data_IF_401916852408
#
_entry.id   IF_401916852408
#
_cell.length_a   1.000
_cell.length_b   1.000
_cell.length_c   1.000
_cell.angle_alpha   90.00
_cell.angle_beta   90.00
_cell.angle_gamma   90.00
#
_symmetry.space_group_name_H-M   'P 1'
#
loop_
_entity.id
_entity.type
_entity.pdbx_description
1 polymer ?
#
# COMPACT_ATOMS: atom_id res chain seq x y z
N UNK A 1 13.66 -6.57 2.28
CA UNK A 1 13.31 -5.31 1.89
C UNK A 1 13.26 -4.42 3.32
N UNK A 2 13.91 -3.48 2.80
CA UNK A 2 13.26 -1.63 3.91
C UNK A 2 11.92 -1.21 3.19
N UNK A 3 11.63 -0.06 4.54
CA UNK A 3 10.74 0.62 4.11
C UNK A 3 11.72 1.75 2.71
N UNK A 4 12.84 2.20 2.99
CA UNK A 4 13.14 2.99 1.87
C UNK A 4 12.82 2.18 0.57
N UNK A 5 13.79 0.91 0.29
CA UNK A 5 13.97 0.21 -0.63
C UNK A 5 12.16 -0.28 -1.33
N UNK A 6 11.17 -0.46 -0.40
CA UNK A 6 9.59 -0.17 -0.89
C UNK A 6 9.33 1.30 -1.67
N UNK A 7 9.74 2.31 -0.52
CA UNK A 7 8.79 3.12 -1.15
C UNK A 7 9.80 3.83 -2.85
N UNK A 8 10.87 3.45 -2.52
CA UNK A 8 11.71 3.69 -4.12
C UNK A 8 10.32 2.51 -5.48
N UNK A 9 9.97 1.47 -4.80
CA UNK A 9 9.54 0.36 -5.95
C UNK A 9 8.08 1.04 -6.13
N UNK A 10 7.53 1.46 -4.75
CA UNK A 10 6.40 2.11 -4.89
C UNK A 10 6.40 3.58 -5.85
N UNK A 11 7.12 4.39 -6.10
CA UNK A 11 7.12 5.62 -6.69
C UNK A 11 7.80 5.26 -8.01
N UNK A 12 8.37 3.86 -8.66
CA UNK A 12 8.27 3.66 -9.83
C UNK A 12 7.05 2.55 -10.65
N UNK A 13 6.45 2.31 -9.17
CA UNK A 13 5.26 1.82 -10.14
C UNK A 13 3.88 2.72 -10.30
N UNK A 14 3.88 4.20 -9.33
CA UNK A 14 3.08 4.93 -9.67
C UNK A 14 3.09 6.20 -10.34
N UNK A 15 3.31 6.31 -10.76
CA UNK A 15 3.11 7.37 -12.14
C UNK A 15 1.75 9.00 -12.64
N UNK A 16 1.88 9.94 -12.55
CA UNK A 16 1.23 10.23 -12.86
C UNK A 16 0.12 10.75 -14.06
N UNK A 17 -1.34 10.02 -13.95
CA UNK A 17 -2.38 10.17 -14.92
C UNK A 17 -2.14 8.55 -15.55
N UNK A 18 -1.44 7.51 -14.39
CA UNK A 18 -1.66 6.15 -14.09
C UNK A 18 -3.05 5.47 -13.75
N UNK A 19 -3.08 4.47 -14.24
CA UNK A 19 -4.99 3.47 -13.23
C UNK A 19 -4.52 3.53 -12.11
N UNK A 20 -3.60 3.82 -10.97
CA UNK A 20 -4.12 4.61 -9.80
C UNK A 20 -4.25 5.99 -9.48
N UNK A 21 -5.28 6.44 -9.27
CA UNK A 21 -5.80 7.52 -8.79
C UNK A 21 -6.07 7.81 -7.77
N UNK A 22 -6.17 7.30 -6.94
CA UNK A 22 -6.73 8.26 -5.23
C UNK A 22 -5.43 7.59 -4.50
N UNK A 23 -5.55 8.26 -3.00
CA UNK A 23 -4.75 8.01 -2.16
C UNK A 23 -4.75 6.91 -1.32
N UNK A 24 -3.56 6.42 -0.79
CA UNK A 24 -3.20 5.57 -0.06
C UNK A 24 -2.45 5.82 0.82
N UNK A 25 -2.97 5.19 2.53
CA UNK A 25 -1.50 5.02 3.37
C UNK A 25 -1.40 4.01 3.80
N UNK A 26 -0.19 3.23 3.81
CA UNK A 26 0.09 2.12 4.68
C UNK A 26 0.41 2.29 5.82
N UNK A 27 -0.13 1.75 6.93
CA UNK A 27 0.71 2.37 8.26
C UNK A 27 0.99 0.33 8.58
N UNK A 28 2.20 0.82 8.91
CA UNK A 28 3.36 -0.24 9.46
C UNK A 28 3.52 -0.64 11.10
N UNK A 29 2.84 0.22 11.95
CA UNK A 29 2.89 0.54 12.76
C UNK A 29 4.46 1.25 12.85
N UNK A 30 5.57 0.23 13.89
CA UNK A 30 6.59 1.50 14.33
C UNK A 30 7.93 1.65 13.15
N UNK A 31 7.47 0.76 12.34
CA UNK A 31 8.63 0.64 11.00
C UNK A 31 8.15 2.26 10.15
N UNK A 32 6.81 2.43 10.23
CA UNK A 32 6.70 3.96 9.65
C UNK A 32 5.38 3.42 8.60
N UNK A 33 5.55 4.43 7.46
CA UNK A 33 3.82 4.54 6.51
C UNK A 33 4.39 4.86 5.20
N UNK A 34 3.51 4.66 4.24
CA UNK A 34 4.27 4.78 2.77
C UNK A 34 3.18 5.33 2.57
N UNK A 35 3.05 6.44 1.92
CA UNK A 35 1.45 7.38 1.52
C UNK A 35 1.83 7.22 0.03
N UNK A 36 0.98 6.77 -0.62
CA UNK A 36 0.62 6.81 -2.12
C UNK A 36 -0.02 7.75 -2.57
N UNK A 37 0.23 8.54 -3.78
CA UNK A 37 -0.76 9.89 -4.15
C UNK A 37 -0.89 9.49 -5.17
N UNK A 38 -1.67 8.80 -6.20
CA UNK A 38 -1.79 8.41 -7.17
C UNK A 38 -2.77 9.63 -8.18
N UNK A 39 -2.73 10.48 -7.34
CA UNK A 39 -3.42 11.78 -7.99
C UNK A 39 -2.10 12.33 -8.81
N UNK A 40 -1.25 12.97 -7.96
CA UNK A 40 -0.05 13.89 -8.24
C UNK A 40 1.11 13.00 -8.99
N UNK A 41 1.00 11.47 -8.39
CA UNK A 41 1.99 9.98 -9.06
C UNK A 41 3.57 10.17 -8.13
N UNK A 42 3.13 10.80 -6.88
CA UNK A 42 4.07 10.69 -6.00
C UNK A 42 3.94 9.60 -4.56
N UNK A 43 4.99 10.02 -3.81
CA UNK A 43 5.25 8.42 -2.78
C UNK A 43 5.99 9.07 -1.80
N UNK A 44 5.68 8.95 -0.37
CA UNK A 44 6.85 9.47 0.70
C UNK A 44 6.48 8.56 1.36
N UNK A 45 6.68 8.95 2.74
CA UNK A 45 6.36 8.44 4.17
C UNK A 45 5.78 9.43 5.28
N UNK A 46 4.72 10.47 4.82
CA UNK A 46 3.67 10.60 5.40
C UNK A 46 2.79 10.94 6.05
N UNK A 47 2.23 11.19 6.98
CA UNK A 47 1.36 10.77 7.75
C UNK A 47 0.18 11.61 7.30
N UNK A 48 -0.34 11.95 5.57
CA UNK A 48 -1.44 12.44 5.68
C UNK A 48 -2.57 11.74 5.27
N UNK A 49 -3.67 12.80 5.37
CA UNK A 49 -5.16 12.04 5.24
C UNK A 49 -5.42 11.51 3.55
N UNK A 50 -5.54 10.17 3.49
CA UNK A 50 -6.06 9.83 2.20
C UNK A 50 -7.51 8.64 2.14
N UNK A 51 -7.69 8.58 0.94
CA UNK A 51 -8.77 8.01 0.64
C UNK A 51 -8.87 6.83 1.56
N UNK A 52 -7.90 5.82 1.58
CA UNK A 52 -7.89 5.02 2.71
C UNK A 52 -6.72 4.46 3.43
N UNK A 53 -6.85 3.63 4.40
CA UNK A 53 -5.78 3.40 4.95
C UNK A 53 -5.82 2.40 5.44
N UNK A 54 -4.47 1.12 5.27
CA UNK A 54 -4.29 0.16 5.14
C UNK A 54 -3.52 -0.18 6.28
N UNK A 55 -3.68 -1.31 7.29
CA UNK A 55 -2.99 -1.19 8.51
C UNK A 55 -2.53 -2.55 8.65
N UNK A 56 -1.32 -3.15 8.14
CA UNK A 56 -0.65 -4.40 7.70
C UNK A 56 0.92 -4.39 8.87
N UNK A 57 1.52 -5.18 9.47
CA UNK A 57 2.44 -5.62 10.17
C UNK A 57 3.20 -5.84 8.74
N UNK A 58 4.67 -5.26 9.05
CA UNK A 58 5.58 -4.95 7.99
C UNK A 58 5.99 -6.53 7.45
N UNK A 59 6.23 -7.40 8.44
CA UNK A 59 6.51 -8.52 8.04
C UNK A 59 5.17 -9.09 7.39
N UNK A 60 4.02 -8.76 7.23
CA UNK A 60 3.07 -9.87 6.77
C UNK A 60 2.65 -8.95 5.14
N UNK A 61 3.58 -7.61 5.11
CA UNK A 61 3.14 -6.37 3.94
C UNK A 61 4.09 -7.57 2.79
N UNK A 62 5.59 -7.61 3.76
CA UNK A 62 6.75 -8.33 2.93
C UNK A 62 6.02 -9.65 2.11
N UNK A 63 5.21 -10.43 2.87
CA UNK A 63 4.67 -11.69 2.32
C UNK A 63 3.87 -11.45 1.36
N UNK A 64 2.75 -10.50 1.62
CA UNK A 64 1.70 -10.27 0.54
C UNK A 64 2.35 -9.54 -0.76
N UNK A 65 3.48 -8.33 -0.66
CA UNK A 65 4.54 -7.62 -1.84
C UNK A 65 4.96 -9.17 -2.83
N UNK A 66 5.22 -10.38 -2.11
CA UNK A 66 6.27 -11.19 -2.75
C UNK A 66 5.35 -12.47 -3.40
N UNK A 67 3.89 -12.45 -2.83
CA UNK A 67 3.18 -13.05 -3.58
C UNK A 67 2.90 -14.28 -2.74
N UNK A 68 3.42 -14.65 -1.68
CA UNK A 68 3.41 -15.55 -0.59
C UNK A 68 2.15 -15.40 0.29
N UNK A 69 1.44 -14.72 0.39
CA UNK A 69 0.29 -14.39 1.26
C UNK A 69 -0.74 -13.77 0.39
N UNK A 70 -2.31 -14.39 0.28
CA UNK A 70 -3.60 -13.79 -0.43
C UNK A 70 -3.78 -12.49 0.45
N UNK A 71 -4.11 -11.45 -0.40
CA UNK A 71 -4.46 -10.18 0.00
C UNK A 71 -5.99 -10.38 0.95
N UNK A 72 -6.90 -11.15 0.49
CA UNK A 72 -8.09 -11.73 0.93
C UNK A 72 -8.10 -12.62 2.22
N UNK A 73 -7.21 -13.29 2.16
CA UNK A 73 -7.35 -14.01 3.39
C UNK A 73 -6.24 -13.47 4.50
N UNK A 74 -5.36 -12.41 4.24
CA UNK A 74 -5.01 -11.42 5.01
C UNK A 74 -6.10 -10.37 6.12
N UNK A 75 -6.65 -10.27 5.16
CA UNK A 75 -8.21 -9.46 5.49
C UNK A 75 -9.16 -10.02 6.55
N UNK A 76 -9.50 -11.61 5.98
CA UNK A 76 -10.31 -12.01 6.75
C UNK A 76 -9.79 -12.60 7.85
N UNK A 77 -8.46 -12.84 7.64
CA UNK A 77 -7.71 -13.68 9.57
C UNK A 77 -7.32 -12.04 10.23
N UNK A 78 -8.19 -10.88 9.81
CA UNK A 78 -7.42 -9.82 10.55
C UNK A 78 -6.03 -9.46 10.47
N UNK A 79 -5.29 -9.79 9.89
CA UNK A 79 -3.58 -9.24 9.54
C UNK A 79 -3.78 -8.48 8.72
N UNK A 80 -4.82 -7.68 7.69
CA UNK A 80 -4.85 -6.67 6.69
C UNK A 80 -6.23 -6.14 7.33
N UNK A 81 -5.71 -4.34 7.84
CA UNK A 81 -7.28 -4.12 8.11
C UNK A 81 -7.42 -2.60 7.19
N UNK A 82 -8.49 -2.59 6.61
CA UNK A 82 -8.62 -0.97 5.69
C UNK A 82 -9.85 -0.40 6.52
N UNK A 83 -9.34 1.06 6.35
CA UNK A 83 -10.18 2.12 6.70
C UNK A 83 -10.26 3.02 5.71
N UNK A 84 -11.51 3.63 5.41
CA UNK A 84 -12.34 4.31 4.77
C UNK A 84 -12.66 3.93 3.14
N UNK A 85 -12.16 4.54 1.82
CA UNK A 85 -12.75 3.89 1.11
C UNK A 85 -12.29 2.43 0.37
N UNK A 86 -13.27 1.41 0.31
CA UNK A 86 -13.38 -0.24 0.05
C UNK A 86 -12.41 -0.16 -1.22
N UNK A 87 -13.33 0.72 -2.61
CA UNK A 87 -12.82 0.15 -3.82
C UNK A 87 -11.53 0.85 -3.79
N UNK A 88 -10.49 1.52 -2.89
CA UNK A 88 -9.62 2.04 -3.43
C UNK A 88 -8.76 1.10 -2.86
N UNK A 89 -9.50 0.15 -1.83
CA UNK A 89 -8.77 -0.89 -1.46
C UNK A 89 -8.35 -2.11 -2.22
N UNK A 90 -9.20 -2.12 -3.22
CA UNK A 90 -9.35 -3.24 -4.00
C UNK A 90 -9.13 -2.55 -5.58
N UNK A 91 -8.47 -1.38 -5.61
CA UNK A 91 -7.70 -0.71 -6.50
C UNK A 91 -6.04 -1.36 -6.08
N UNK A 92 -5.98 -1.11 -5.08
CA UNK A 92 -4.45 -1.34 -4.49
C UNK A 92 -4.11 -2.78 -4.65
N UNK A 93 -4.99 -3.69 -4.72
CA UNK A 93 -4.41 -5.57 -5.31
C UNK A 93 -3.85 -5.48 -6.64
N UNK A 94 -3.82 -4.72 -7.43
CA UNK A 94 -3.71 -4.21 -8.75
C UNK A 94 -1.59 -3.75 -8.85
N UNK A 95 -1.71 -2.63 -8.05
CA UNK A 95 -0.88 -1.97 -7.54
C UNK A 95 0.21 -2.68 -7.14
N UNK A 96 -0.03 -3.71 -5.57
CA UNK A 96 0.65 -4.43 -5.23
C UNK A 96 1.72 -5.51 -6.01
N UNK A 97 1.36 -6.11 -6.79
CA UNK A 97 1.34 -6.95 -7.56
C UNK A 97 2.68 -6.14 -8.87
N UNK A 98 2.92 -4.97 -8.74
CA UNK A 98 3.96 -4.21 -9.34
C UNK A 98 5.19 -4.23 -8.62
N UNK A 99 4.94 -4.66 -7.35
CA UNK A 99 6.01 -4.94 -6.43
C UNK A 99 7.02 -5.50 -6.07
N UNK A 100 6.44 -6.83 -6.22
CA UNK A 100 7.24 -7.41 -6.52
C UNK A 100 7.90 -8.15 -7.65
#
# INVERSE_FOLDING_TARGET
MDLSELTAKAASAVTAGGDFTKKVKFDFGDVGKLFIDGVSGTVDNSDSDADATVKVDWDDFQKLAAGEMDPTMAFMQGKLKVAGDMSVAMQLQGLMSKFS
#
